data_IF_589734214183
#
_entry.id   IF_589734214183
#
_cell.length_a   1.000
_cell.length_b   1.000
_cell.length_c   1.000
_cell.angle_alpha   90.00
_cell.angle_beta   90.00
_cell.angle_gamma   90.00
#
_symmetry.space_group_name_H-M   'P 1'
#
loop_
_entity.id
_entity.type
_entity.pdbx_description
1 polymer ?
#
# COMPACT_ATOMS: atom_id res chain seq x y z
N UNK A 1 34.07 1.63 30.63
CA UNK A 1 32.28 1.22 30.48
C UNK A 1 31.68 1.66 29.86
N UNK A 2 31.46 1.76 28.27
CA UNK A 2 30.79 2.67 27.12
C UNK A 2 29.55 1.99 27.67
N UNK A 3 28.40 2.90 28.11
CA UNK A 3 27.65 2.70 27.76
C UNK A 3 27.13 2.91 26.68
N UNK A 4 26.21 1.30 26.18
CA UNK A 4 25.43 1.18 24.67
C UNK A 4 24.61 2.29 25.06
N UNK A 5 24.50 3.26 24.16
CA UNK A 5 23.86 4.80 24.22
C UNK A 5 22.05 4.36 23.30
N UNK A 6 21.63 3.84 23.67
CA UNK A 6 20.21 3.41 23.45
C UNK A 6 19.74 4.58 22.74
N UNK A 7 19.75 4.82 21.25
CA UNK A 7 18.91 5.57 20.17
C UNK A 7 17.34 5.85 20.83
N UNK A 8 17.50 6.94 21.08
CA UNK A 8 15.80 7.23 21.51
C UNK A 8 14.71 7.38 19.94
N UNK A 9 14.97 6.46 19.32
CA UNK A 9 14.13 6.50 18.03
C UNK A 9 12.48 6.73 18.20
N UNK A 10 12.32 7.72 17.75
CA UNK A 10 10.90 8.65 17.51
C UNK A 10 10.22 8.24 16.51
N UNK A 11 8.89 7.90 16.47
CA UNK A 11 8.31 7.77 15.00
C UNK A 11 8.27 8.57 13.84
N UNK A 12 8.49 7.97 12.91
CA UNK A 12 8.31 8.39 11.62
C UNK A 12 7.47 9.57 10.99
N UNK A 13 8.11 10.67 9.99
CA UNK A 13 6.91 11.49 9.82
C UNK A 13 6.04 11.00 8.78
N UNK A 14 4.86 11.06 8.03
CA UNK A 14 4.34 11.11 6.90
C UNK A 14 4.10 12.47 6.40
N UNK A 15 4.56 12.93 5.78
CA UNK A 15 4.54 14.42 5.04
C UNK A 15 3.60 14.80 4.54
N UNK A 16 2.84 13.69 3.77
CA UNK A 16 1.40 14.28 2.98
C UNK A 16 0.26 13.92 4.32
N UNK A 17 0.45 13.46 5.38
CA UNK A 17 -0.57 13.49 6.50
C UNK A 17 -0.57 14.97 6.76
N UNK A 18 0.56 15.43 7.34
CA UNK A 18 1.07 16.95 7.99
C UNK A 18 0.35 17.38 7.17
N UNK A 19 0.55 17.66 5.26
CA UNK A 19 0.32 18.52 4.75
C UNK A 19 -1.29 18.48 4.87
N UNK A 20 -2.26 16.96 4.89
CA UNK A 20 -3.26 17.31 4.76
C UNK A 20 -4.04 17.92 6.29
N UNK A 21 -3.07 18.77 6.57
CA UNK A 21 -3.25 19.13 8.57
C UNK A 21 -3.41 18.15 9.86
N UNK A 22 -3.17 17.06 9.20
CA UNK A 22 -3.50 15.42 10.42
C UNK A 22 -2.22 14.94 10.81
N UNK A 23 -1.29 14.64 11.08
CA UNK A 23 -0.42 13.78 11.00
C UNK A 23 -0.52 12.31 11.56
N UNK A 24 -1.55 12.22 12.01
CA UNK A 24 -2.29 10.78 12.33
C UNK A 24 -3.20 9.98 11.24
N UNK A 25 -3.84 11.24 10.18
CA UNK A 25 -4.76 10.94 9.16
C UNK A 25 -4.23 11.29 8.09
N UNK A 26 -4.49 10.21 7.02
CA UNK A 26 -4.00 10.54 5.54
C UNK A 26 -5.53 10.21 4.61
N UNK A 27 -6.21 11.09 4.20
CA UNK A 27 -6.76 10.76 2.91
C UNK A 27 -6.45 10.27 2.11
N UNK A 28 -5.78 9.29 1.43
CA UNK A 28 -5.59 8.91 -0.31
C UNK A 28 -6.14 9.74 -1.23
N UNK A 29 -7.49 9.95 -1.06
CA UNK A 29 -7.83 10.95 -2.42
C UNK A 29 -7.41 12.40 -2.24
N UNK A 30 -6.99 12.82 -1.74
CA UNK A 30 -6.25 14.08 -1.23
C UNK A 30 -4.49 13.98 -1.64
N UNK A 31 -4.00 12.94 -1.91
CA UNK A 31 -2.60 12.55 -2.06
C UNK A 31 -2.70 13.09 -3.84
N UNK A 32 -1.53 13.13 -4.47
CA UNK A 32 -1.26 13.62 -6.19
C UNK A 32 -1.73 12.15 -6.63
N UNK A 33 -2.21 12.12 -7.29
CA UNK A 33 -2.83 10.89 -8.41
C UNK A 33 -1.37 9.77 -9.31
N UNK A 34 -1.58 8.85 -8.74
CA UNK A 34 -0.01 8.18 -9.13
C UNK A 34 0.63 8.10 -8.42
N UNK A 35 1.03 8.39 -7.29
CA UNK A 35 2.29 8.86 -6.85
C UNK A 35 2.04 8.00 -5.54
N UNK A 36 3.12 7.61 -5.21
CA UNK A 36 3.50 7.08 -4.00
C UNK A 36 3.97 7.49 -2.52
N UNK A 37 3.20 7.09 -0.80
CA UNK A 37 3.72 7.86 0.18
C UNK A 37 4.91 7.76 0.60
N UNK A 38 5.54 9.35 0.58
CA UNK A 38 6.74 9.76 1.54
C UNK A 38 6.59 8.89 3.36
N UNK A 39 7.60 8.22 3.81
CA UNK A 39 7.54 8.07 4.72
C UNK A 39 9.31 8.89 4.87
N UNK A 40 9.25 9.65 5.93
CA UNK A 40 10.28 10.37 6.48
C UNK A 40 11.15 9.94 7.77
N UNK A 41 12.06 9.65 7.73
CA UNK A 41 13.01 9.51 8.78
C UNK A 41 14.26 10.26 9.33
N UNK A 42 13.87 10.48 10.43
CA UNK A 42 15.09 11.33 11.18
C UNK A 42 15.25 11.36 12.75
N UNK A 43 16.28 10.82 13.06
CA UNK A 43 16.38 10.72 14.62
C UNK A 43 18.00 11.18 15.04
N UNK A 44 17.66 11.65 16.38
CA UNK A 44 18.91 12.44 17.34
C UNK A 44 20.04 10.94 17.33
N UNK A 45 20.88 11.44 17.03
CA UNK A 45 22.52 11.02 17.38
C UNK A 45 22.49 9.93 15.76
N UNK A 46 21.77 10.19 14.81
CA UNK A 46 22.32 9.77 13.66
C UNK A 46 23.04 10.20 12.51
N UNK A 47 24.00 8.67 12.37
CA UNK A 47 25.65 8.81 11.58
C UNK A 47 25.71 8.35 10.82
N UNK A 48 26.87 8.77 9.84
CA UNK A 48 26.83 7.78 8.43
C UNK A 48 27.34 6.72 9.22
N UNK A 49 27.24 5.79 7.99
CA UNK A 49 27.59 4.13 8.48
C UNK A 49 25.86 3.47 9.42
N UNK A 50 25.02 3.99 10.16
CA UNK A 50 23.75 3.09 10.70
C UNK A 50 23.36 2.92 9.55
N UNK A 51 22.32 2.17 8.79
CA UNK A 51 21.42 1.09 7.70
C UNK A 51 20.25 2.08 9.03
N UNK A 52 19.15 1.89 7.61
CA UNK A 52 17.62 2.17 8.14
C UNK A 52 17.00 1.28 7.17
N UNK A 53 15.76 0.49 7.56
CA UNK A 53 14.50 0.05 7.31
C UNK A 53 13.48 0.78 7.67
N UNK A 54 12.55 0.94 6.27
CA UNK A 54 11.17 1.40 6.71
C UNK A 54 10.23 0.12 6.99
N UNK A 55 9.21 0.14 7.60
CA UNK A 55 8.15 -0.66 7.82
C UNK A 55 6.59 -0.05 7.86
N UNK A 56 5.86 -0.67 7.10
CA UNK A 56 4.40 -0.27 7.01
C UNK A 56 3.38 -1.70 7.59
N UNK A 57 2.99 -1.69 8.39
CA UNK A 57 2.05 -2.69 8.88
C UNK A 57 0.60 -2.22 8.81
N UNK A 58 -0.03 -2.60 7.59
CA UNK A 58 -1.49 -2.52 7.27
C UNK A 58 -2.18 -3.75 7.55
N UNK A 59 -3.02 -4.33 6.22
CA UNK A 59 -3.68 -5.38 5.97
C UNK A 59 -2.17 -6.48 5.77
N UNK A 60 -1.52 -6.30 5.23
CA UNK A 60 -0.38 -6.61 5.23
C UNK A 60 1.13 -5.68 5.67
N UNK A 61 1.65 -6.77 5.65
CA UNK A 61 3.46 -6.05 6.32
C UNK A 61 4.31 -5.78 4.46
N UNK A 62 4.70 -4.16 4.48
CA UNK A 62 5.72 -4.06 3.57
C UNK A 62 6.76 -3.39 4.48
N UNK A 63 8.22 -3.82 3.77
CA UNK A 63 9.11 -3.26 4.30
C UNK A 63 10.15 -2.75 3.63
N UNK A 64 10.86 -1.68 3.37
CA UNK A 64 11.56 -1.17 2.32
C UNK A 64 12.63 -1.29 1.94
N UNK A 65 13.59 -1.26 0.85
CA UNK A 65 15.06 -1.69 1.10
C UNK A 65 15.70 -0.77 2.17
N UNK A 66 16.88 -1.47 2.69
CA UNK A 66 17.89 -1.53 3.51
C UNK A 66 18.17 0.42 2.58
N UNK A 67 18.48 1.44 3.62
CA UNK A 67 18.99 2.74 3.11
C UNK A 67 19.97 2.99 4.27
N UNK A 68 21.32 2.89 3.54
CA UNK A 68 22.86 3.76 4.65
C UNK A 68 22.48 5.27 4.71
N UNK A 69 23.34 5.33 6.39
CA UNK A 69 23.09 7.14 6.36
C UNK A 69 23.96 7.06 5.82
N UNK A 70 23.98 8.25 4.40
CA UNK A 70 25.52 8.34 4.22
C UNK A 70 25.74 10.03 4.52
N UNK A 71 24.59 10.83 4.88
CA UNK A 71 24.65 12.26 5.51
C UNK A 71 23.78 12.51 6.76
N UNK A 72 23.91 12.86 7.46
CA UNK A 72 22.80 13.67 8.94
C UNK A 72 22.29 14.53 8.11
N UNK A 73 20.55 13.82 8.18
CA UNK A 73 19.78 14.67 7.73
C UNK A 73 18.31 13.57 7.35
N UNK A 74 17.42 13.88 7.21
CA UNK A 74 15.85 13.33 6.71
C UNK A 74 16.20 12.37 6.08
N UNK A 75 15.71 11.04 5.97
CA UNK A 75 15.67 10.80 5.35
C UNK A 75 14.15 10.32 4.19
N UNK A 76 14.16 10.00 3.07
CA UNK A 76 12.61 9.52 2.17
C UNK A 76 12.74 8.14 1.83
N UNK A 77 11.29 7.59 2.71
CA UNK A 77 11.62 5.60 2.21
C UNK A 77 9.89 6.31 1.48
N UNK A 78 10.11 5.31 0.40
CA UNK A 78 9.09 4.76 -0.63
C UNK A 78 7.86 4.03 -0.01
N UNK A 79 6.56 4.33 0.71
CA UNK A 79 5.36 3.10 0.62
C UNK A 79 5.26 3.25 -0.79
N UNK A 80 4.74 1.97 -1.28
CA UNK A 80 3.99 1.56 -2.51
C UNK A 80 2.80 2.38 -2.38
N UNK A 81 1.88 2.97 -3.37
CA UNK A 81 0.61 3.51 -3.50
C UNK A 81 -0.31 1.98 -3.14
N UNK A 82 -0.09 1.08 -3.54
CA UNK A 82 -0.89 0.07 -3.87
C UNK A 82 -0.91 -0.58 -2.02
N UNK A 83 0.07 -0.43 -1.14
CA UNK A 83 0.28 -0.75 0.48
C UNK A 83 -1.12 0.32 1.19
N UNK A 84 -0.73 1.80 0.57
CA UNK A 84 -1.89 2.37 0.74
C UNK A 84 -3.61 2.48 0.46
N UNK A 85 -3.78 2.00 -0.70
CA UNK A 85 -4.51 2.02 -1.76
C UNK A 85 -5.52 0.23 -0.40
N UNK A 86 -4.78 -0.64 -0.10
CA UNK A 86 -5.00 -1.68 0.44
C UNK A 86 -5.40 -1.62 2.15
N UNK A 87 -4.78 -0.42 2.57
CA UNK A 87 -4.65 0.11 3.87
C UNK A 87 -6.01 1.37 4.06
N UNK A 88 -6.91 1.39 2.81
CA UNK A 88 -8.12 2.37 3.10
C UNK A 88 -9.27 2.49 4.00
N UNK A 89 -9.53 3.05 5.04
CA UNK A 89 -10.08 2.75 6.23
C UNK A 89 -10.07 1.67 7.48
N UNK A 90 -8.42 1.41 7.56
CA UNK A 90 -7.84 1.01 8.95
C UNK A 90 -6.62 1.80 8.97
N UNK A 91 -6.45 1.56 10.62
CA UNK A 91 -5.12 2.12 11.12
C UNK A 91 -3.74 1.35 10.54
N UNK A 92 -2.90 1.97 10.57
CA UNK A 92 -1.35 1.25 10.42
C UNK A 92 -0.53 1.65 11.10
N UNK A 93 0.35 0.73 11.52
CA UNK A 93 1.73 1.03 12.05
C UNK A 93 2.52 1.31 11.00
N UNK A 94 3.09 2.71 11.30
CA UNK A 94 4.06 2.78 10.69
C UNK A 94 5.83 3.22 11.67
N UNK A 95 6.53 2.32 11.08
CA UNK A 95 7.64 2.48 12.14
C UNK A 95 8.97 2.22 11.01
N UNK A 96 10.31 2.17 11.46
CA UNK A 96 11.52 2.06 11.15
C UNK A 96 12.46 1.43 12.18
N UNK A 97 13.12 1.02 11.79
CA UNK A 97 14.54 0.26 12.35
C UNK A 97 15.71 0.86 11.93
N UNK A 98 16.88 0.83 13.35
CA UNK A 98 18.17 1.69 12.92
C UNK A 98 19.25 0.36 13.29
N UNK A 99 20.41 -0.16 12.48
CA UNK A 99 21.61 -0.86 12.97
C UNK A 99 22.70 -0.04 12.68
N UNK A 100 23.30 0.17 13.81
CA UNK A 100 24.33 1.39 14.21
C UNK A 100 25.58 0.85 13.18
N UNK A 101 25.95 -0.56 13.31
CA UNK A 101 26.92 -1.12 12.93
C UNK A 101 26.70 -2.59 12.81
N UNK A 102 27.29 -3.52 11.70
CA UNK A 102 26.98 -4.85 10.90
C UNK A 102 27.03 -5.80 12.20
N UNK A 103 27.42 -5.69 13.42
CA UNK A 103 27.38 -6.54 14.66
C UNK A 103 26.41 -5.79 15.83
N UNK A 104 25.97 -4.47 15.52
CA UNK A 104 24.81 -4.37 16.70
C UNK A 104 23.29 -4.76 16.02
N UNK A 105 22.26 -5.17 17.36
CA UNK A 105 21.02 -5.26 17.17
C UNK A 105 20.06 -4.73 16.57
N UNK A 106 19.25 -5.33 15.93
CA UNK A 106 18.30 -4.21 15.20
C UNK A 106 17.48 -3.13 16.00
N UNK A 107 17.32 -1.62 15.88
CA UNK A 107 16.93 -1.50 17.13
C UNK A 107 15.63 -0.14 16.15
N UNK A 108 14.62 -0.97 17.06
CA UNK A 108 12.91 -0.16 16.42
C UNK A 108 12.64 1.16 16.73
N UNK A 109 12.06 1.60 15.96
CA UNK A 109 11.46 2.78 16.56
C UNK A 109 10.20 3.33 17.27
N UNK A 110 9.56 3.65 17.87
CA UNK A 110 8.08 4.28 17.86
C UNK A 110 7.57 4.36 17.05
N UNK A 111 6.19 3.73 17.05
CA UNK A 111 5.33 3.48 15.72
C UNK A 111 4.08 4.61 16.37
N UNK A 112 3.87 5.15 14.52
CA UNK A 112 2.99 6.29 14.08
C UNK A 112 1.60 5.22 13.83
N UNK A 113 0.30 5.61 14.53
CA UNK A 113 -0.36 4.75 13.97
C UNK A 113 -0.91 5.68 13.48
N UNK A 114 -0.69 5.71 11.92
CA UNK A 114 -1.78 6.01 10.84
C UNK A 114 -3.10 5.60 10.54
N UNK A 115 -4.06 6.76 10.89
CA UNK A 115 -5.20 6.60 10.21
C UNK A 115 -5.74 6.37 8.61
N UNK A 116 -5.44 5.60 7.36
CA UNK A 116 -6.24 5.92 5.95
C UNK A 116 -7.40 6.02 6.27
N UNK A 117 -8.26 7.44 5.59
CA UNK A 117 -9.50 7.41 5.77
C UNK A 117 -10.21 6.54 4.87
N UNK A 118 -11.34 6.21 5.31
CA UNK A 118 -12.38 5.65 4.71
C UNK A 118 -12.84 6.06 3.38
N UNK A 119 -13.32 5.05 2.80
CA UNK A 119 -14.42 6.38 1.65
C UNK A 119 -15.49 4.79 2.23
N UNK A 120 -16.69 5.18 0.60
CA UNK A 120 -17.73 5.17 0.64
C UNK A 120 -17.75 4.37 -1.14
N UNK A 121 -18.44 3.51 -1.15
CA UNK A 121 -18.63 2.04 -0.14
C UNK A 121 -17.08 1.52 -0.18
N UNK A 122 -17.31 0.94 1.03
CA UNK A 122 -16.32 0.11 1.61
C UNK A 122 -15.88 -1.24 0.35
N UNK A 123 -14.95 -1.26 -0.46
CA UNK A 123 -14.48 -2.05 -1.15
C UNK A 123 -13.57 -3.22 -1.05
N UNK A 124 -14.60 -4.43 -1.12
CA UNK A 124 -13.33 -5.66 -0.04
C UNK A 124 -12.97 -6.52 -1.53
N UNK A 125 -11.70 -7.44 -1.37
CA UNK A 125 -10.83 -7.61 -2.23
C UNK A 125 -11.30 -8.69 -3.16
N UNK A 126 -11.15 -8.34 -4.27
CA UNK A 126 -12.18 -9.25 -5.46
C UNK A 126 -11.58 -10.84 -5.43
N UNK A 127 -12.45 -12.13 -5.55
CA UNK A 127 -11.93 -13.30 -5.65
C UNK A 127 -11.41 -13.53 -7.34
N UNK A 128 -10.69 -14.20 -6.83
CA UNK A 128 -10.40 -15.25 -8.57
C UNK A 128 -10.42 -16.86 -8.29
N UNK A 129 -10.83 -17.50 -9.59
CA UNK A 129 -10.98 -18.32 -9.76
C UNK A 129 -9.75 -19.46 -9.73
N UNK A 130 -10.17 -20.90 -9.52
CA UNK A 130 -9.17 -22.09 -9.10
C UNK A 130 -7.70 -21.76 -10.67
N UNK A 131 -8.49 -21.53 -12.00
CA UNK A 131 -7.94 -21.35 -13.09
C UNK A 131 -7.25 -19.84 -13.21
N UNK A 132 -7.27 -18.87 -12.36
CA UNK A 132 -6.37 -17.45 -12.37
C UNK A 132 -6.76 -17.02 -13.83
N UNK A 133 -7.97 -17.39 -14.12
CA UNK A 133 -8.83 -16.57 -15.70
C UNK A 133 -10.08 -15.50 -15.37
N UNK A 134 -10.46 -16.20 -14.40
CA UNK A 134 -11.78 -15.37 -13.79
C UNK A 134 -11.88 -14.63 -12.75
N UNK A 135 -11.99 -13.10 -12.63
CA UNK A 135 -12.21 -12.44 -11.22
C UNK A 135 -13.44 -12.27 -11.20
N UNK A 136 -13.98 -12.08 -9.61
CA UNK A 136 -15.12 -11.90 -9.42
C UNK A 136 -15.10 -10.83 -8.61
N UNK A 137 -15.56 -10.16 -8.37
CA UNK A 137 -16.39 -8.54 -8.24
C UNK A 137 -17.51 -8.54 -7.42
N UNK A 138 -17.97 -8.75 -5.79
CA UNK A 138 -18.84 -8.44 -4.91
C UNK A 138 -18.71 -7.83 -3.98
N UNK A 139 -19.83 -6.43 -4.76
CA UNK A 139 -20.36 -5.32 -3.89
C UNK A 139 -21.65 -4.82 -3.88
N UNK A 140 -22.25 -3.93 -2.68
CA UNK A 140 -23.45 -2.96 -2.74
C UNK A 140 -23.26 -2.10 -3.65
N UNK A 141 -23.86 -2.95 -5.38
CA UNK A 141 -23.00 -1.69 -6.59
C UNK A 141 -24.30 -0.74 -6.99
N UNK A 142 -24.40 0.32 -7.66
CA UNK A 142 -25.54 1.13 -8.15
C UNK A 142 -24.93 0.61 -9.33
N UNK A 143 -26.55 0.60 -10.62
CA UNK A 143 -26.63 0.80 -11.95
C UNK A 143 -26.09 1.72 -12.65
N UNK A 144 -25.67 2.90 -11.97
CA UNK A 144 -24.76 4.14 -12.91
C UNK A 144 -23.26 3.61 -12.67
N UNK A 145 -22.82 2.56 -12.00
CA UNK A 145 -21.83 2.36 -11.48
C UNK A 145 -20.73 1.72 -12.41
N UNK A 146 -19.49 2.06 -12.86
CA UNK A 146 -18.76 1.35 -13.62
C UNK A 146 -17.53 0.74 -13.04
N UNK A 147 -17.15 -0.37 -13.21
CA UNK A 147 -16.33 -1.53 -12.54
C UNK A 147 -15.02 -1.93 -13.59
N UNK A 148 -13.75 -1.73 -13.16
CA UNK A 148 -12.51 -2.39 -13.68
C UNK A 148 -11.65 -2.99 -13.44
N UNK A 149 -11.37 -4.72 -13.22
CA UNK A 149 -10.31 -5.02 -12.75
C UNK A 149 -8.94 -4.23 -13.19
N UNK A 150 -8.55 -4.38 -11.88
CA UNK A 150 -6.83 -3.98 -12.39
C UNK A 150 -6.05 -5.11 -11.99
N UNK A 151 -5.00 -5.53 -13.00
CA UNK A 151 -3.72 -6.64 -12.70
C UNK A 151 -3.12 -6.12 -12.32
N UNK A 152 -2.05 -5.99 -11.69
CA UNK A 152 -0.34 -5.90 -11.48
C UNK A 152 0.52 -7.17 -11.52
N UNK A 153 1.14 -7.18 -12.13
CA UNK A 153 2.15 -8.21 -11.81
C UNK A 153 3.45 -7.91 -12.50
N UNK A 154 4.46 -8.35 -13.62
CA UNK A 154 5.68 -7.78 -14.58
C UNK A 154 4.77 -6.69 -15.43
N UNK A 155 3.91 -6.86 -15.77
CA UNK A 155 3.08 -5.83 -16.14
C UNK A 155 1.68 -5.26 -15.94
N UNK A 156 1.28 -3.78 -15.78
CA UNK A 156 0.05 -3.56 -15.55
C UNK A 156 -0.81 -3.40 -16.38
N UNK A 157 -2.11 -4.67 -16.44
CA UNK A 157 -3.21 -4.27 -17.27
C UNK A 157 -4.42 -4.07 -16.34
N UNK A 158 -5.48 -3.41 -17.55
CA UNK A 158 -6.91 -3.45 -16.97
C UNK A 158 -7.98 -4.36 -18.06
N UNK A 159 -8.71 -5.00 -16.86
CA UNK A 159 -9.73 -5.29 -18.10
C UNK A 159 -10.76 -4.76 -19.07
N UNK A 160 -11.37 -4.67 -19.62
CA UNK A 160 -13.01 -4.01 -20.27
C UNK A 160 -13.37 -3.71 -18.50
N UNK A 161 -14.26 -2.21 -19.18
CA UNK A 161 -15.55 -1.83 -18.19
C UNK A 161 -16.56 -1.91 -18.37
N UNK A 162 -17.01 -2.28 -17.19
CA UNK A 162 -18.36 -2.90 -17.20
C UNK A 162 -19.17 -2.27 -16.31
N UNK A 163 -20.78 -2.26 -16.42
CA UNK A 163 -21.45 -1.89 -15.33
C UNK A 163 -21.80 -3.30 -14.33
N UNK A 164 -21.97 -3.11 -13.56
CA UNK A 164 -22.81 -4.02 -12.33
C UNK A 164 -24.29 -4.56 -12.88
N UNK A 165 -24.86 -5.67 -12.97
CA UNK A 165 -26.31 -6.45 -13.11
C UNK A 165 -27.43 -5.42 -12.46
N UNK A 166 -28.30 -5.38 -13.26
CA UNK A 166 -29.61 -4.90 -13.14
C UNK A 166 -30.12 -5.90 -11.59
N UNK A 167 -30.32 -5.18 -10.56
CA UNK A 167 -30.79 -5.22 -9.14
C UNK A 167 -29.45 -5.70 -8.59
N UNK A 168 -28.27 -5.89 -8.79
CA UNK A 168 -26.66 -5.93 -7.91
C UNK A 168 -26.64 -7.72 -8.25
N UNK A 169 -25.17 -8.27 -8.25
CA UNK A 169 -24.73 -8.86 -7.87
C UNK A 169 -23.24 -8.88 -8.40
N UNK A 170 -22.75 -10.26 -8.15
CA UNK A 170 -21.30 -10.55 -8.73
C UNK A 170 -20.78 -9.79 -10.32
N UNK A 171 -20.06 -9.44 -10.60
CA UNK A 171 -19.78 -9.01 -11.77
C UNK A 171 -18.75 -9.78 -12.30
N UNK A 172 -18.58 -10.60 -13.18
CA UNK A 172 -17.02 -11.61 -13.87
C UNK A 172 -16.54 -10.64 -14.54
N UNK A 173 -15.37 -10.97 -14.60
CA UNK A 173 -14.15 -10.49 -15.67
C UNK A 173 -13.48 -11.88 -15.97
N UNK A 174 -13.29 -12.00 -17.51
CA UNK A 174 -12.13 -12.47 -17.79
C UNK A 174 -10.34 -11.81 -17.67
N UNK A 175 -9.40 -12.56 -17.22
CA UNK A 175 -8.50 -11.93 -17.43
C UNK A 175 -7.97 -13.21 -18.83
N UNK A 176 -6.87 -12.49 -19.28
CA UNK A 176 -6.68 -13.52 -20.86
C UNK A 176 -5.23 -13.80 -20.14
N UNK A 177 -5.15 -15.23 -20.55
CA UNK A 177 -4.52 -16.10 -20.63
C UNK A 177 -3.23 -15.88 -20.67
N UNK A 178 -2.85 -15.09 -21.32
CA UNK A 178 -1.73 -14.47 -21.79
C UNK A 178 -0.74 -13.34 -20.03
N UNK A 179 -1.43 -12.85 -19.54
CA UNK A 179 -1.66 -12.38 -18.11
C UNK A 179 -1.25 -13.27 -17.17
N UNK A 180 -1.17 -13.99 -17.00
CA UNK A 180 -1.36 -16.01 -16.20
C UNK A 180 0.14 -16.04 -16.98
N UNK A 181 0.04 -16.28 -18.06
CA UNK A 181 1.22 -16.98 -18.32
C UNK A 181 1.98 -16.22 -18.65
N UNK A 182 2.37 -14.80 -18.37
CA UNK A 182 3.19 -13.97 -18.26
C UNK A 182 4.09 -14.09 -16.55
N UNK A 183 3.33 -14.12 -16.02
CA UNK A 183 3.41 -13.77 -14.29
C UNK A 183 3.78 -15.23 -13.76
N UNK A 184 4.03 -16.55 -14.40
CA UNK A 184 4.11 -18.11 -13.65
C UNK A 184 5.37 -17.54 -12.96
N UNK A 185 5.18 -18.32 -11.51
CA UNK A 185 5.88 -18.31 -10.41
C UNK A 185 5.94 -16.85 -9.79
N UNK A 186 5.15 -16.18 -10.07
CA UNK A 186 5.60 -14.65 -9.27
C UNK A 186 4.01 -14.22 -8.61
N UNK A 187 3.92 -13.33 -7.51
CA UNK A 187 3.00 -13.32 -6.92
C UNK A 187 2.46 -11.51 -8.11
N UNK A 188 1.17 -11.47 -8.31
CA UNK A 188 0.06 -10.56 -8.52
C UNK A 188 -0.73 -9.98 -7.35
N UNK A 189 -0.80 -8.40 -8.01
CA UNK A 189 -1.78 -7.76 -7.35
C UNK A 189 -2.84 -7.36 -7.68
N UNK A 190 -4.08 -7.71 -7.24
CA UNK A 190 -5.43 -7.57 -8.04
C UNK A 190 -6.34 -7.01 -7.49
N UNK A 191 -7.30 -5.68 -7.86
CA UNK A 191 -7.71 -5.29 -7.58
C UNK A 191 -8.94 -4.35 -8.26
N UNK A 192 -10.11 -4.14 -7.90
CA UNK A 192 -10.81 -3.30 -8.85
C UNK A 192 -11.26 -2.02 -8.57
N UNK A 193 -11.62 -1.04 -9.39
CA UNK A 193 -12.18 0.52 -9.29
C UNK A 193 -13.55 0.36 -9.31
N UNK A 194 -13.87 1.67 -8.73
CA UNK A 194 -15.66 1.74 -8.98
C UNK A 194 -15.49 3.39 -9.52
N UNK A 195 -15.92 3.60 -10.48
CA UNK A 195 -16.03 4.83 -10.96
C UNK A 195 -17.80 4.90 -11.06
N UNK A 196 -17.93 6.74 -11.08
CA UNK A 196 -19.76 6.99 -10.93
C UNK A 196 -19.75 8.43 -11.03
N UNK A 197 -19.94 8.78 -12.38
CA UNK A 197 -20.57 10.34 -12.80
C UNK A 197 -19.25 11.02 -12.94
N UNK A 198 -18.03 10.60 -13.09
CA UNK A 198 -16.79 11.16 -13.41
C UNK A 198 -16.31 11.44 -11.82
N UNK A 199 -17.02 11.31 -11.20
CA UNK A 199 -16.07 11.26 -9.49
C UNK A 199 -14.98 10.57 -9.49
N UNK A 200 -14.21 10.67 -8.68
CA UNK A 200 -12.92 10.20 -8.39
C UNK A 200 -12.85 8.55 -8.39
N UNK A 201 -12.31 7.82 -8.78
CA UNK A 201 -12.40 6.33 -9.30
C UNK A 201 -12.16 5.60 -7.33
N UNK A 202 -13.19 5.07 -6.87
CA UNK A 202 -12.54 4.05 -5.96
C UNK A 202 -12.49 3.35 -5.57
N UNK A 203 -11.39 2.38 -4.75
CA UNK A 203 -10.31 1.22 -5.20
C UNK A 203 -10.96 0.47 -4.01
N UNK A 204 -10.74 -1.25 -4.21
CA UNK A 204 -11.14 -2.06 -3.55
C UNK A 204 -9.69 -2.51 -2.59
N UNK A 205 -9.88 -3.38 -1.51
CA UNK A 205 -8.65 -3.69 -1.15
C UNK A 205 -7.94 -4.78 -2.35
N UNK A 206 -7.02 -5.07 -1.96
CA UNK A 206 -5.93 -5.96 -2.84
C UNK A 206 -5.96 -7.31 -2.76
N UNK A 207 -6.27 -8.17 -3.49
CA UNK A 207 -6.00 -9.57 -3.40
C UNK A 207 -4.81 -9.73 -3.95
N UNK A 208 -3.42 -10.49 -3.26
CA UNK A 208 -2.12 -10.63 -3.50
C UNK A 208 -2.60 -12.36 -3.80
N UNK A 209 -1.86 -12.85 -5.12
CA UNK A 209 -1.88 -14.07 -5.79
C UNK A 209 -0.61 -14.90 -6.50
N UNK A 210 -0.15 -15.71 -5.99
CA UNK A 210 0.78 -16.70 -6.45
C UNK A 210 -0.11 -17.10 -8.03
N UNK A 211 0.88 -16.85 -8.31
CA UNK A 211 0.61 -17.44 -10.22
C UNK A 211 1.26 -18.99 -10.13
N UNK A 212 0.96 -19.86 -10.26
CA UNK A 212 1.71 -21.35 -9.73
C UNK A 212 2.39 -21.43 -11.16
#
# INVERSE_FOLDING_TARGET
MDSKAVLDLIPPQVPEAIRQGNPNRLDFYRMAAGTDLIMRVYYKDMKPGHTVRGRWVGRVEYVTDIKPVTLIGPMDFIIPRDEVIDSIGVAVNVNYSVVVDPHSPLLPSKALVLTVEPQEPNLLEPTIAANHQTVYVNYTSQSIDTVAVRWKGRSEYFTEIKTPPAGGGVITFSIPPAWVTENRGREVLINYSVGRGGAALKFSQILRRNIP
#
